data_IF_722026616575
#
_entry.id   IF_722026616575
#
_cell.length_a   1.000
_cell.length_b   1.000
_cell.length_c   1.000
_cell.angle_alpha   90.00
_cell.angle_beta   90.00
_cell.angle_gamma   90.00
#
_symmetry.space_group_name_H-M   'P 1'
#
loop_
_entity.id
_entity.type
_entity.pdbx_description
1 polymer ?
#
# COMPACT_ATOMS: atom_id res chain seq x y z
N UNK A 1 -2.10 2.07 -19.38
CA UNK A 1 -1.16 2.57 -18.61
C UNK A 1 -0.19 2.61 -18.73
N UNK A 2 1.17 3.72 -18.73
CA UNK A 2 2.86 3.14 -18.92
C UNK A 2 2.77 2.92 -17.33
N UNK A 3 3.51 1.52 -17.13
CA UNK A 3 3.40 0.96 -16.00
C UNK A 3 4.98 1.34 -15.27
N UNK A 4 6.02 1.45 -16.88
CA UNK A 4 7.67 1.60 -16.62
C UNK A 4 7.62 2.94 -16.30
N UNK A 5 6.63 3.74 -17.07
CA UNK A 5 6.79 5.72 -16.70
C UNK A 5 6.78 5.43 -14.67
N UNK A 6 5.64 5.07 -14.24
CA UNK A 6 5.10 5.17 -12.78
C UNK A 6 6.64 4.65 -11.99
N UNK A 7 6.79 3.35 -12.73
CA UNK A 7 8.23 2.53 -11.73
C UNK A 7 9.17 3.59 -12.15
N UNK A 8 9.71 4.55 -13.07
CA UNK A 8 10.80 5.44 -13.30
C UNK A 8 10.79 6.51 -12.36
N UNK A 9 9.81 7.03 -11.93
CA UNK A 9 9.26 8.15 -11.07
C UNK A 9 9.45 7.18 -9.58
N UNK A 10 8.77 6.14 -9.32
CA UNK A 10 9.10 5.98 -7.93
C UNK A 10 10.54 5.43 -7.88
N UNK A 11 11.45 5.15 -8.24
CA UNK A 11 12.57 4.76 -8.45
C UNK A 11 13.35 6.50 -8.26
N UNK A 12 13.32 7.51 -8.60
CA UNK A 12 13.41 8.64 -8.39
C UNK A 12 13.15 8.83 -7.31
N UNK A 13 12.52 8.98 -6.15
CA UNK A 13 12.16 9.21 -5.01
C UNK A 13 12.82 7.84 -4.12
N UNK A 14 12.65 6.57 -4.43
CA UNK A 14 13.64 5.66 -3.62
C UNK A 14 14.93 6.19 -3.25
N UNK A 15 16.05 6.84 -4.68
CA UNK A 15 17.38 7.12 -4.92
C UNK A 15 17.30 8.22 -4.05
N UNK A 16 16.75 9.39 -3.93
CA UNK A 16 16.64 10.61 -3.26
C UNK A 16 15.80 10.23 -1.45
N UNK A 17 15.88 8.56 -1.66
CA UNK A 17 15.10 8.81 -0.16
C UNK A 17 16.48 7.49 0.51
N UNK A 18 17.39 7.33 -0.33
CA UNK A 18 17.98 6.25 -0.52
C UNK A 18 19.57 7.29 0.38
N UNK A 19 19.88 8.88 -0.30
CA UNK A 19 20.92 9.36 -0.42
C UNK A 19 20.74 9.97 1.02
N UNK A 20 19.36 10.82 1.56
CA UNK A 20 18.70 11.43 2.60
C UNK A 20 19.12 10.72 4.22
N UNK A 21 19.41 9.56 3.78
CA UNK A 21 20.11 8.67 4.86
C UNK A 21 21.29 7.83 5.37
N UNK A 22 21.87 7.89 4.18
CA UNK A 22 23.41 7.88 4.09
C UNK A 22 23.86 9.04 4.77
N UNK A 23 23.17 9.95 4.77
CA UNK A 23 23.51 11.55 5.41
C UNK A 23 23.74 11.35 6.74
N UNK A 24 22.74 10.55 7.53
CA UNK A 24 22.04 10.20 9.02
C UNK A 24 22.65 9.03 9.77
N UNK A 25 23.12 7.92 8.67
CA UNK A 25 23.91 6.85 9.42
C UNK A 25 25.04 5.95 9.02
N UNK A 26 26.34 6.06 9.64
CA UNK A 26 27.58 6.36 9.28
C UNK A 26 27.80 4.39 8.80
N UNK A 27 26.42 3.63 8.94
CA UNK A 27 26.91 2.07 8.43
C UNK A 27 26.03 1.66 7.55
N UNK A 28 27.07 2.17 5.82
CA UNK A 28 25.98 1.93 5.12
C UNK A 28 25.15 0.65 4.41
N UNK A 29 25.92 -0.47 4.26
CA UNK A 29 25.54 -1.42 3.76
C UNK A 29 24.39 -2.02 4.40
N UNK A 30 24.40 -2.90 5.62
CA UNK A 30 22.93 -2.55 6.31
C UNK A 30 21.63 -2.07 5.80
N UNK A 31 21.89 -0.70 5.44
CA UNK A 31 20.69 0.22 5.70
C UNK A 31 20.87 -0.23 3.91
N UNK A 32 21.24 -0.18 2.85
CA UNK A 32 21.39 -0.89 1.35
C UNK A 32 20.39 -2.01 1.23
N UNK A 33 20.62 -2.55 2.10
CA UNK A 33 19.99 -4.06 2.03
C UNK A 33 18.23 -3.98 2.28
N UNK A 34 18.08 -3.02 3.34
CA UNK A 34 16.77 -2.66 4.10
C UNK A 34 16.16 -2.01 2.99
N UNK A 35 16.49 -0.77 2.40
CA UNK A 35 16.39 -0.16 1.52
C UNK A 35 15.92 -1.19 0.15
N UNK A 36 16.61 -2.13 -0.38
CA UNK A 36 16.64 -2.66 -1.95
C UNK A 36 15.32 -3.61 -0.94
N UNK A 37 15.38 -3.98 0.29
CA UNK A 37 14.23 -4.89 0.54
C UNK A 37 12.99 -4.43 0.40
N UNK A 38 12.45 -3.17 1.08
CA UNK A 38 11.36 -2.43 0.95
C UNK A 38 11.26 -1.61 -0.43
N UNK A 39 11.97 -1.44 -1.31
CA UNK A 39 11.89 -0.93 -2.70
C UNK A 39 10.77 -2.60 -3.92
N UNK A 40 11.92 -3.32 -3.49
CA UNK A 40 11.13 -4.85 -4.19
C UNK A 40 9.69 -5.38 -2.57
N UNK A 41 9.12 -5.16 -1.68
CA UNK A 41 8.03 -5.15 -1.26
C UNK A 41 7.30 -4.15 -1.79
N UNK A 42 7.59 -3.10 -1.89
CA UNK A 42 6.50 -1.84 -2.33
C UNK A 42 6.52 -2.50 -3.58
N UNK A 43 6.78 -2.81 -4.95
CA UNK A 43 6.90 -3.31 -5.64
C UNK A 43 5.68 -4.46 -6.44
N UNK A 44 5.97 -5.69 -5.34
CA UNK A 44 4.89 -6.61 -4.75
C UNK A 44 3.51 -6.02 -4.07
N UNK A 45 3.65 -5.15 -3.44
CA UNK A 45 2.27 -3.92 -2.79
C UNK A 45 1.47 -3.79 -4.18
N UNK A 46 2.56 -3.06 -4.73
CA UNK A 46 1.87 -2.20 -6.30
C UNK A 46 1.07 -3.04 -7.21
N UNK A 47 1.83 -4.54 -7.30
CA UNK A 47 0.94 -5.36 -8.22
C UNK A 47 -0.02 -5.93 -7.30
N UNK A 48 0.07 -6.27 -6.39
CA UNK A 48 -1.36 -7.12 -5.77
C UNK A 48 -2.59 -6.14 -5.45
N UNK A 49 -2.39 -5.27 -5.15
CA UNK A 49 -3.20 -3.79 -5.21
C UNK A 49 -3.88 -3.45 -6.63
N UNK A 50 -3.03 -3.34 -7.62
CA UNK A 50 -3.80 -3.02 -8.99
C UNK A 50 -4.96 -4.49 -9.24
N UNK A 51 -3.65 -5.23 -9.21
CA UNK A 51 -4.55 -6.68 -9.26
C UNK A 51 -5.84 -6.81 -8.73
N UNK A 52 -5.92 -6.61 -7.14
CA UNK A 52 -7.28 -6.56 -6.77
C UNK A 52 -8.12 -5.28 -7.56
N UNK A 53 -7.30 -4.50 -7.58
CA UNK A 53 -8.37 -2.84 -8.02
C UNK A 53 -9.35 -3.62 -9.65
N UNK A 54 -8.17 -4.14 -10.17
CA UNK A 54 -8.84 -4.59 -11.88
C UNK A 54 -9.65 -5.82 -11.66
N UNK A 55 -10.36 -6.40 -10.13
CA UNK A 55 -10.88 -7.79 -10.26
C UNK A 55 -11.83 -7.14 -9.73
N UNK A 56 -11.93 -6.01 -8.66
CA UNK A 56 -13.07 -5.92 -7.40
C UNK A 56 -13.38 -4.42 -7.58
N UNK A 57 -13.13 -3.73 -7.94
CA UNK A 57 -13.55 -2.40 -7.42
C UNK A 57 -14.31 -2.02 -7.94
N UNK A 58 -14.72 -2.12 -9.65
CA UNK A 58 -16.06 -1.79 -10.56
C UNK A 58 -16.86 -2.92 -10.17
N UNK A 59 -17.08 -3.81 -9.42
CA UNK A 59 -17.84 -5.07 -9.01
C UNK A 59 -18.16 -4.38 -7.69
N UNK A 60 -17.62 -3.66 -7.06
CA UNK A 60 -18.21 -2.90 -5.81
C UNK A 60 -18.83 -1.81 -6.07
N UNK A 61 -18.17 -0.77 -6.58
CA UNK A 61 -18.47 0.70 -6.97
C UNK A 61 -19.28 0.97 -8.44
N UNK A 62 -19.40 0.17 -9.32
CA UNK A 62 -19.97 0.42 -10.18
C UNK A 62 -19.21 1.11 -11.41
N UNK A 63 -18.34 2.32 -11.20
CA UNK A 63 -17.75 2.86 -12.11
C UNK A 63 -16.34 3.23 -11.46
N UNK A 64 -14.98 3.80 -11.92
CA UNK A 64 -13.79 4.11 -11.63
C UNK A 64 -13.52 5.27 -12.30
N UNK A 65 -12.87 6.36 -11.59
CA UNK A 65 -11.90 7.30 -12.23
C UNK A 65 -10.36 6.54 -12.81
N UNK A 66 -10.41 7.06 -13.70
CA UNK A 66 -9.07 6.50 -14.73
C UNK A 66 -8.02 7.15 -14.26
N UNK A 67 -8.07 8.34 -13.31
CA UNK A 67 -6.89 8.32 -12.47
C UNK A 67 -6.69 7.47 -11.24
N UNK A 68 -7.88 6.53 -10.75
CA UNK A 68 -7.58 5.84 -9.52
C UNK A 68 -6.62 4.13 -9.62
N UNK A 69 -6.56 3.96 -10.44
CA UNK A 69 -5.81 2.74 -11.05
C UNK A 69 -4.38 3.01 -10.95
N UNK A 70 -3.52 4.44 -11.97
CA UNK A 70 -2.92 4.62 -11.53
C UNK A 70 -1.72 5.45 -10.51
N UNK A 71 -3.03 6.04 -9.57
CA UNK A 71 -2.38 6.05 -8.44
C UNK A 71 -2.48 5.56 -7.36
N UNK A 72 -3.15 4.87 -7.26
CA UNK A 72 -2.89 3.10 -6.38
C UNK A 72 -1.93 2.64 -6.50
N UNK A 73 -1.54 2.17 -8.02
CA UNK A 73 -0.26 1.57 -8.25
C UNK A 73 1.09 2.85 -7.96
N UNK A 74 1.34 3.94 -7.76
CA UNK A 74 1.89 4.79 -7.83
C UNK A 74 2.46 4.74 -6.34
N UNK A 75 1.04 5.07 -5.21
CA UNK A 75 0.90 5.09 -3.99
C UNK A 75 1.72 3.95 -3.61
N UNK A 76 1.59 2.70 -3.94
CA UNK A 76 2.29 1.35 -3.62
C UNK A 76 3.52 1.79 -3.79
N UNK A 77 4.02 1.63 -5.05
CA UNK A 77 5.28 1.93 -4.81
C UNK A 77 6.50 2.55 -3.98
N UNK A 78 5.84 3.82 -3.64
CA UNK A 78 6.34 4.86 -2.65
C UNK A 78 5.65 4.62 -1.54
N UNK A 79 4.94 3.87 -0.52
CA UNK A 79 3.92 3.69 0.93
C UNK A 79 5.37 3.47 1.70
N UNK A 80 6.36 3.27 1.77
CA UNK A 80 7.32 2.67 2.33
C UNK A 80 8.64 3.48 2.78
N UNK A 81 8.65 4.54 1.84
CA UNK A 81 9.52 5.34 1.45
C UNK A 81 9.99 6.64 2.51
N UNK A 82 11.06 6.70 2.69
CA UNK A 82 11.56 7.32 4.41
C UNK A 82 11.01 6.84 5.47
N UNK A 83 10.46 5.34 5.26
CA UNK A 83 10.43 4.78 6.45
C UNK A 83 11.55 4.30 7.66
N UNK A 84 11.54 5.34 8.72
CA UNK A 84 13.41 4.83 9.54
C UNK A 84 12.81 3.72 10.14
N UNK A 85 11.58 3.92 11.19
CA UNK A 85 10.50 2.92 11.89
C UNK A 85 9.03 2.90 11.87
N UNK A 86 8.27 2.52 12.69
CA UNK A 86 6.69 1.83 12.20
C UNK A 86 5.75 2.46 12.40
N UNK A 87 6.59 4.07 12.56
CA UNK A 87 5.43 5.60 13.14
C UNK A 87 5.88 6.53 11.59
N UNK A 88 6.12 5.93 10.41
CA UNK A 88 6.08 6.90 9.77
C UNK A 88 5.39 7.41 8.40
N UNK A 89 4.50 6.76 8.40
CA UNK A 89 3.36 6.99 7.52
C UNK A 89 3.14 8.87 6.74
N UNK A 90 3.19 9.42 7.83
CA UNK A 90 3.13 10.83 7.50
C UNK A 90 4.60 11.45 7.16
N UNK A 91 5.68 10.75 7.46
CA UNK A 91 7.29 11.39 6.70
C UNK A 91 7.05 10.47 5.20
N UNK A 92 6.42 9.57 5.07
CA UNK A 92 6.13 9.56 3.64
C UNK A 92 5.52 10.13 2.75
N UNK A 93 4.44 10.62 3.49
CA UNK A 93 3.65 11.54 2.49
C UNK A 93 4.39 12.95 2.42
N UNK A 94 4.43 13.35 3.61
CA UNK A 94 5.43 14.42 2.99
C UNK A 94 6.65 14.92 2.50
N UNK A 95 7.32 13.81 2.61
CA UNK A 95 8.33 13.36 1.52
C UNK A 95 7.84 13.31 0.04
N UNK A 96 6.59 12.72 -0.14
CA UNK A 96 6.53 12.55 -2.02
C UNK A 96 5.97 14.13 -1.99
N UNK A 97 5.16 14.93 -1.41
CA UNK A 97 5.23 15.96 -1.37
C UNK A 97 5.90 17.46 -1.46
N UNK A 98 6.81 16.89 -0.58
CA UNK A 98 8.11 17.86 -0.98
C UNK A 98 9.30 17.54 -2.21
N UNK A 99 9.07 16.51 -3.22
CA UNK A 99 9.95 16.05 -3.95
C UNK A 99 8.68 15.94 -5.37
N UNK A 100 7.22 16.36 -5.60
CA UNK A 100 6.59 16.35 -6.19
C UNK A 100 6.84 16.73 -7.60
N UNK A 101 7.34 17.97 -7.39
CA UNK A 101 7.96 18.86 -8.76
C UNK A 101 8.78 17.71 -9.60
N UNK A 102 9.58 16.74 -9.38
CA UNK A 102 10.37 15.87 -9.41
C UNK A 102 9.71 14.98 -10.10
N UNK A 103 8.12 14.82 -10.43
CA UNK A 103 7.53 13.69 -10.54
C UNK A 103 6.10 14.14 -11.48
N UNK A 104 6.58 15.25 -12.54
CA UNK A 104 5.26 15.87 -13.24
C UNK A 104 5.03 15.08 -13.96
N UNK A 105 3.45 14.52 -14.32
CA UNK A 105 2.61 13.42 -15.05
C UNK A 105 1.46 14.08 -14.31
N UNK A 106 0.82 13.82 -15.94
CA UNK A 106 -0.84 14.18 -16.07
C UNK A 106 -1.46 12.44 -15.36
N UNK A 107 -0.63 11.55 -15.21
CA UNK A 107 -0.85 9.87 -15.21
C UNK A 107 -1.68 9.20 -13.98
N UNK A 108 -1.18 10.34 -12.58
CA UNK A 108 -1.78 10.27 -11.28
C UNK A 108 -2.17 11.18 -10.63
N UNK A 109 -3.31 11.00 -9.91
CA UNK A 109 -3.81 11.99 -9.24
C UNK A 109 -2.69 12.28 -7.81
N UNK A 110 -1.74 13.77 -7.62
CA UNK A 110 -1.56 13.98 -6.72
C UNK A 110 -2.08 14.04 -4.95
N UNK A 111 -2.99 14.17 -5.32
CA UNK A 111 -3.69 14.40 -3.66
C UNK A 111 -4.17 12.56 -3.29
N UNK A 112 -4.54 12.43 -4.11
CA UNK A 112 -4.83 11.27 -4.52
C UNK A 112 -4.05 9.52 -3.76
N UNK A 113 -2.74 10.23 -4.25
CA UNK A 113 -1.37 9.08 -3.71
C UNK A 113 -0.87 9.62 -2.36
N UNK A 114 -1.20 11.29 -2.40
CA UNK A 114 -0.65 11.42 -0.71
C UNK A 114 -1.69 11.03 0.43
N UNK A 115 -2.86 10.95 0.04
CA UNK A 115 -3.98 10.77 0.82
C UNK A 115 -3.61 9.15 1.14
N UNK A 116 -3.18 7.98 0.21
CA UNK A 116 -2.90 6.71 0.15
C UNK A 116 -1.96 6.04 1.20
N UNK A 117 -0.80 7.00 0.52
CA UNK A 117 0.39 6.74 1.21
C UNK A 117 0.54 7.45 3.03
N UNK A 118 -0.74 8.06 3.30
CA UNK A 118 -0.52 9.28 4.25
C UNK A 118 -1.42 8.07 5.08
N UNK A 119 -2.43 7.59 4.58
CA UNK A 119 -3.65 6.78 5.62
C UNK A 119 -3.56 5.46 5.63
N UNK A 120 -2.83 4.62 4.54
CA UNK A 120 -3.25 3.66 4.35
C UNK A 120 -2.71 2.37 5.64
N UNK A 121 -1.46 2.81 6.53
CA UNK A 121 -1.03 2.01 7.57
C UNK A 121 -1.73 2.76 9.00
N UNK A 122 -2.96 3.50 9.03
CA UNK A 122 -3.60 3.69 9.89
C UNK A 122 -4.40 2.64 10.98
N UNK A 123 -3.81 2.78 11.97
CA UNK A 123 -4.53 2.08 13.00
C UNK A 123 -5.31 2.81 14.16
N UNK A 124 -6.20 2.51 14.90
CA UNK A 124 -6.89 3.26 15.78
C UNK A 124 -6.29 3.05 17.24
N UNK A 125 -5.16 2.26 17.30
CA UNK A 125 -4.08 2.31 18.44
C UNK A 125 -3.49 3.74 18.67
N UNK A 126 -3.80 5.12 19.03
CA UNK A 126 -3.00 6.08 19.58
C UNK A 126 -3.02 6.74 18.59
N UNK A 127 -3.70 6.84 17.65
CA UNK A 127 -4.20 8.15 16.63
C UNK A 127 -5.25 9.30 17.50
N UNK A 128 -5.36 10.33 17.21
CA UNK A 128 -6.22 11.28 17.70
C UNK A 128 -7.59 10.77 16.99
N UNK A 129 -8.76 10.98 17.60
CA UNK A 129 -10.08 10.70 17.08
C UNK A 129 -10.54 11.25 15.88
N UNK A 130 -9.68 12.84 15.88
CA UNK A 130 -9.87 13.67 14.28
C UNK A 130 -9.05 12.54 13.30
N UNK A 131 -8.14 12.24 13.61
CA UNK A 131 -7.60 11.65 12.49
C UNK A 131 -8.35 10.62 11.78
N UNK A 132 -9.06 10.00 12.63
CA UNK A 132 -10.12 8.84 12.68
C UNK A 132 -11.03 9.23 11.79
N UNK A 133 -12.42 10.19 12.41
CA UNK A 133 -13.13 10.55 12.07
C UNK A 133 -12.75 11.31 10.54
N UNK A 134 -11.35 11.83 9.98
CA UNK A 134 -10.98 12.13 8.37
C UNK A 134 -10.94 10.81 7.50
N UNK A 135 -10.58 9.55 8.06
CA UNK A 135 -10.63 8.46 7.53
C UNK A 135 -11.79 8.23 7.13
N UNK A 136 -12.70 8.43 8.22
CA UNK A 136 -14.32 7.73 7.82
C UNK A 136 -15.17 8.16 7.42
N UNK A 137 -14.61 10.10 6.97
CA UNK A 137 -15.40 10.74 6.12
C UNK A 137 -14.99 10.92 4.63
N UNK A 138 -13.91 10.07 3.99
CA UNK A 138 -13.45 9.92 3.16
C UNK A 138 -14.28 9.25 2.40
N UNK A 139 -14.43 9.50 0.83
CA UNK A 139 -15.40 8.81 -0.20
C UNK A 139 -15.07 7.27 0.04
N UNK A 140 -16.35 5.86 -0.44
CA UNK A 140 -15.94 4.46 -0.33
C UNK A 140 -15.49 4.45 -1.38
N UNK A 141 -14.98 5.25 -2.36
CA UNK A 141 -13.86 5.01 -3.80
C UNK A 141 -12.76 4.78 -2.97
N UNK A 142 -12.09 5.81 -1.83
CA UNK A 142 -10.70 6.07 -1.09
C UNK A 142 -10.57 5.17 -0.24
N UNK A 143 -11.85 5.26 0.29
CA UNK A 143 -11.43 3.63 1.15
C UNK A 143 -11.10 2.46 1.10
N UNK A 144 -11.48 2.23 -0.68
CA UNK A 144 -12.00 1.07 -1.24
C UNK A 144 -10.15 0.99 -1.22
N UNK A 145 -9.71 2.07 -2.05
CA UNK A 145 -7.95 2.08 -2.41
C UNK A 145 -7.58 1.68 -1.23
N UNK A 146 -7.52 2.23 -0.35
CA UNK A 146 -6.99 2.23 1.24
C UNK A 146 -6.76 0.73 1.95
N UNK A 147 -7.90 0.20 1.82
CA UNK A 147 -8.53 -1.54 1.75
C UNK A 147 -7.56 -2.17 0.80
N UNK A 148 -7.29 -1.71 -0.53
CA UNK A 148 -6.40 -2.46 -1.33
C UNK A 148 -4.93 -2.65 -0.97
N UNK A 149 -4.54 -1.04 -0.26
CA UNK A 149 -3.01 -0.79 0.03
C UNK A 149 -2.84 -1.79 0.82
N UNK A 150 -3.63 -1.65 2.48
CA UNK A 150 -3.77 -2.37 3.83
C UNK A 150 -3.51 -3.96 3.12
N UNK A 151 -3.93 -4.41 2.11
CA UNK A 151 -4.37 -5.89 2.06
C UNK A 151 -3.02 -6.45 1.44
N UNK A 152 -2.78 -5.93 0.61
CA UNK A 152 -1.41 -5.69 -0.25
C UNK A 152 0.06 -5.73 0.33
N UNK A 153 0.22 -5.06 1.46
CA UNK A 153 1.01 -4.59 2.26
C UNK A 153 1.29 -6.14 3.13
N UNK A 154 0.02 -6.62 3.81
CA UNK A 154 0.06 -7.82 4.83
C UNK A 154 0.57 -8.99 3.63
N UNK A 155 0.16 -8.88 2.37
CA UNK A 155 0.06 -10.01 1.78
C UNK A 155 1.18 -10.58 1.04
N UNK A 156 1.87 -9.44 0.76
CA UNK A 156 3.52 -9.20 0.43
C UNK A 156 4.44 -9.67 1.32
N UNK A 157 4.18 -9.73 2.30
CA UNK A 157 5.01 -10.24 3.08
C UNK A 157 4.93 -12.32 3.47
N UNK A 158 3.66 -12.58 2.73
CA UNK A 158 3.82 -14.13 2.29
C UNK A 158 4.36 -14.01 0.84
N UNK A 159 4.14 -13.55 0.27
CA UNK A 159 4.42 -13.58 -1.46
C UNK A 159 6.12 -14.04 -1.18
N UNK A 160 6.94 -13.03 -0.01
CA UNK A 160 8.20 -12.70 -0.54
C UNK A 160 8.59 -14.27 -0.02
N UNK A 161 8.06 -14.30 1.59
CA UNK A 161 8.27 -15.70 2.14
C UNK A 161 8.08 -16.98 1.07
N UNK A 162 7.12 -17.09 0.42
CA UNK A 162 6.95 -18.06 -0.38
C UNK A 162 7.94 -18.47 -1.26
N UNK A 163 8.96 -17.82 -1.59
CA UNK A 163 10.01 -18.05 -2.08
C UNK A 163 11.24 -18.80 -1.42
N UNK A 164 11.12 -18.59 -0.11
CA UNK A 164 11.83 -19.97 0.80
C UNK A 164 11.51 -20.71 1.36
N UNK A 165 10.26 -20.25 1.80
CA UNK A 165 9.52 -21.47 2.66
C UNK A 165 7.97 -21.54 2.38
N UNK A 166 7.12 -22.74 2.11
CA UNK A 166 6.05 -22.73 2.47
C UNK A 166 4.91 -22.50 3.30
N UNK A 167 3.76 -21.90 2.57
CA UNK A 167 2.87 -21.15 3.57
C UNK A 167 1.54 -21.82 3.67
N UNK A 168 1.13 -21.99 5.31
CA UNK A 168 0.16 -22.66 5.34
C UNK A 168 -1.14 -22.04 5.24
N UNK A 169 -2.69 -22.56 5.18
CA UNK A 169 -3.82 -21.59 4.41
C UNK A 169 -4.24 -20.67 6.00
N UNK A 170 -3.66 -21.70 7.07
CA UNK A 170 -3.85 -20.70 8.57
C UNK A 170 -2.88 -19.63 8.58
N UNK A 171 -1.85 -19.78 8.22
CA UNK A 171 -0.81 -18.29 8.07
C UNK A 171 -1.49 -17.20 7.56
N UNK A 172 -2.01 -17.54 6.51
CA UNK A 172 -3.25 -16.49 5.40
C UNK A 172 -4.39 -15.74 6.33
N UNK A 173 -4.99 -17.06 6.72
CA UNK A 173 -5.98 -16.52 7.67
C UNK A 173 -6.10 -15.39 8.94
N UNK A 174 -4.61 -15.70 9.51
CA UNK A 174 -4.38 -15.00 10.40
C UNK A 174 -4.20 -13.45 9.92
N UNK A 175 -3.54 -13.78 9.02
CA UNK A 175 -3.06 -12.66 8.26
C UNK A 175 -4.28 -11.23 7.89
N UNK A 176 -5.33 -11.92 7.23
CA UNK A 176 -6.78 -11.68 6.90
C UNK A 176 -7.97 -10.99 7.78
N UNK A 177 -7.77 -12.26 8.51
CA UNK A 177 -8.23 -11.91 10.08
C UNK A 177 -8.00 -10.19 10.61
N UNK A 178 -6.93 -9.93 11.20
CA UNK A 178 -5.88 -9.15 11.19
C UNK A 178 -6.92 -7.64 10.54
N UNK A 179 -6.43 -8.03 8.86
CA UNK A 179 -6.66 -6.66 8.18
C UNK A 179 -8.32 -6.75 8.58
N UNK A 180 -9.21 -7.15 8.47
CA UNK A 180 -10.31 -7.48 8.56
C UNK A 180 -11.51 -6.94 9.53
N UNK A 181 -11.12 -6.65 10.73
CA UNK A 181 -10.84 -6.45 12.31
C UNK A 181 -10.56 -5.07 11.99
N UNK A 182 -9.23 -4.54 11.63
CA UNK A 182 -8.69 -3.32 11.49
C UNK A 182 -9.45 -2.33 10.30
N UNK A 183 -9.80 -2.87 9.46
CA UNK A 183 -10.63 -2.32 8.52
C UNK A 183 -11.56 -1.69 8.54
N UNK A 184 -12.63 -2.74 8.78
CA UNK A 184 -14.37 -2.67 8.98
C UNK A 184 -14.60 -1.58 10.53
N UNK A 185 -13.93 -1.40 11.45
CA UNK A 185 -13.85 -0.46 12.10
C UNK A 185 -13.29 0.99 11.64
N UNK A 186 -12.42 0.87 10.79
CA UNK A 186 -11.78 2.45 10.61
C UNK A 186 -12.67 2.55 9.53
N UNK A 187 -12.77 1.88 8.09
CA UNK A 187 -13.68 3.00 6.85
C UNK A 187 -14.70 2.09 6.98
N UNK A 188 -15.85 1.38 7.90
CA UNK A 188 -17.15 1.87 7.98
C UNK A 188 -17.45 1.00 7.07
N UNK A 189 -17.32 0.46 6.33
CA UNK A 189 -17.56 -0.18 5.22
C UNK A 189 -19.04 -1.16 5.07
N UNK A 190 -20.02 -1.58 3.99
CA UNK A 190 -21.32 -2.06 4.24
C UNK A 190 -20.79 -3.72 3.86
N UNK A 191 -21.78 -5.02 4.31
CA UNK A 191 -21.21 -6.14 4.41
C UNK A 191 -20.89 -6.55 3.24
N UNK A 192 -21.10 -6.23 1.85
CA UNK A 192 -20.78 -6.68 0.50
C UNK A 192 -18.80 -6.85 0.82
N UNK A 193 -18.40 -6.60 1.54
CA UNK A 193 -16.59 -6.29 1.21
C UNK A 193 -16.23 -7.64 2.09
N UNK A 194 -17.36 -8.46 2.89
CA UNK A 194 -16.65 -9.68 3.35
C UNK A 194 -17.00 -10.66 2.42
N UNK A 195 -17.77 -10.38 1.51
CA UNK A 195 -17.64 -11.86 0.18
C UNK A 195 -15.98 -11.42 -0.40
N UNK A 196 -15.79 -10.38 -0.66
CA UNK A 196 -14.54 -9.99 -1.85
C UNK A 196 -13.11 -10.17 -0.94
N UNK A 197 -13.40 -10.24 0.23
CA UNK A 197 -12.10 -10.51 1.41
C UNK A 197 -11.93 -12.00 1.05
N UNK A 198 -12.75 -12.71 1.41
CA UNK A 198 -13.20 -14.38 0.68
C UNK A 198 -12.79 -14.59 -0.41
N UNK A 199 -13.02 -13.81 -1.24
CA UNK A 199 -12.60 -14.05 -2.55
C UNK A 199 -10.82 -14.15 -3.01
N UNK A 200 -10.41 -12.63 -2.61
CA UNK A 200 -9.05 -12.68 -2.49
C UNK A 200 -8.54 -13.93 -1.56
N UNK A 201 -8.60 -13.82 0.11
CA UNK A 201 -8.32 -15.14 0.39
C UNK A 201 -7.96 -16.69 -0.32
N UNK A 202 -9.02 -16.82 -1.03
CA UNK A 202 -9.22 -18.10 -1.51
C UNK A 202 -8.27 -18.15 -2.46
N UNK A 203 -8.24 -17.20 -3.34
CA UNK A 203 -7.29 -16.58 -4.53
C UNK A 203 -5.83 -16.68 -4.53
N UNK A 204 -5.60 -15.91 -3.10
CA UNK A 204 -4.56 -15.95 -2.81
C UNK A 204 -4.21 -17.59 -2.00
N UNK A 205 -4.55 -18.25 -1.19
CA UNK A 205 -4.47 -19.55 -0.81
C UNK A 205 -3.89 -20.34 -1.98
N UNK A 206 -4.93 -20.18 -3.32
CA UNK A 206 -4.46 -21.29 -4.17
C UNK A 206 -3.54 -21.30 -5.15
N UNK A 207 -3.03 -19.54 -4.91
CA UNK A 207 -2.02 -19.30 -5.34
C UNK A 207 -0.21 -19.43 -4.64
N UNK A 208 -0.62 -19.32 -3.39
CA UNK A 208 0.96 -19.69 -2.64
C UNK A 208 0.95 -20.34 -1.57
N UNK A 209 -0.49 -21.05 -1.35
CA UNK A 209 -0.35 -22.70 -0.19
C UNK A 209 -0.03 -23.67 -0.75
N UNK A 210 0.46 -24.50 -0.43
CA UNK A 210 0.93 -26.49 -0.93
C UNK A 210 -0.19 -27.10 -0.14
#
# INVERSE_FOLDING_TARGET
>A
MNKENLLRLSNILWDKSRELYGEIYENEDSFKDIMDYRQLHSKIVADLAVNMFDKYFLKLLGTADPAYRPSLYFACLIHDVRKLNKKHNLAGARFFLENQGLLTSSLYDLQLVFCIVNYHSADKKGKDLEYINEIRNLSDDIKLLLLFTRLSDKLSKLVIKSHYKEISPEEVDMVLKKINNNSKELLNFNDGISEILKEIENNFKHKYCI
#
